data_IF_882695174763
#
_entry.id   IF_882695174763
#
_cell.length_a   1.000
_cell.length_b   1.000
_cell.length_c   1.000
_cell.angle_alpha   90.00
_cell.angle_beta   90.00
_cell.angle_gamma   90.00
#
_symmetry.space_group_name_H-M   'P 1'
#
loop_
_entity.id
_entity.type
_entity.pdbx_description
1 polymer ?
#
# COMPACT_ATOMS: atom_id res chain seq x y z
N UNK A 1 -15.59 2.61 -10.82
CA UNK A 1 -16.43 1.52 -10.23
C UNK A 1 -16.51 -0.01 -11.59
N UNK A 2 -16.44 -1.12 -11.32
CA UNK A 2 -16.08 -2.25 -11.75
C UNK A 2 -17.58 -2.63 -11.49
N UNK A 3 -18.45 -3.70 -12.38
CA UNK A 3 -19.59 -4.92 -12.10
C UNK A 3 -19.08 -5.52 -12.27
N UNK A 4 -19.42 -6.77 -11.60
CA UNK A 4 -18.89 -8.06 -12.45
C UNK A 4 -20.60 -9.15 -12.59
N UNK A 5 -20.35 -10.09 -13.22
CA UNK A 5 -21.40 -10.87 -13.74
C UNK A 5 -22.59 -11.69 -13.22
N UNK A 6 -22.34 -10.96 -11.69
CA UNK A 6 -23.34 -11.19 -10.95
C UNK A 6 -23.68 -9.47 -10.68
N UNK A 7 -23.61 -8.69 -11.08
CA UNK A 7 -24.22 -7.23 -10.65
C UNK A 7 -23.98 -6.67 -9.66
N UNK A 8 -22.71 -7.61 -8.63
CA UNK A 8 -21.86 -6.77 -7.95
C UNK A 8 -20.71 -5.75 -7.88
N UNK A 9 -21.26 -4.89 -7.22
CA UNK A 9 -20.52 -3.34 -7.52
C UNK A 9 -18.96 -3.25 -6.67
N UNK A 10 -18.26 -2.94 -7.44
CA UNK A 10 -16.84 -3.07 -6.93
C UNK A 10 -16.46 -1.46 -6.94
N UNK A 11 -15.92 -0.89 -5.68
CA UNK A 11 -15.22 0.74 -5.87
C UNK A 11 -13.98 0.23 -5.98
N UNK A 12 -13.19 0.54 -6.87
CA UNK A 12 -11.78 0.70 -6.67
C UNK A 12 -11.18 2.63 -6.63
N UNK A 13 -10.25 2.61 -5.62
CA UNK A 13 -10.19 3.98 -5.24
C UNK A 13 -8.81 3.86 -5.83
N UNK A 14 -8.11 4.48 -6.73
CA UNK A 14 -6.31 4.44 -6.86
C UNK A 14 -6.08 5.61 -6.15
N UNK A 15 -4.87 5.37 -5.40
CA UNK A 15 -4.68 7.11 -4.52
C UNK A 15 -2.92 7.27 -4.57
N UNK A 16 -2.76 8.45 -4.69
CA UNK A 16 -1.09 8.97 -4.85
C UNK A 16 -0.47 8.81 -3.22
N UNK A 17 0.40 7.93 -2.96
CA UNK A 17 0.39 7.35 -1.55
C UNK A 17 1.72 8.27 -1.80
N UNK A 18 2.60 8.54 -2.96
CA UNK A 18 3.93 9.41 -2.45
C UNK A 18 3.27 10.91 -2.14
N UNK A 19 2.61 11.67 -2.53
CA UNK A 19 1.87 12.86 -2.01
C UNK A 19 1.57 12.50 -0.12
N UNK A 20 1.14 11.55 -0.21
CA UNK A 20 0.64 11.49 1.63
C UNK A 20 1.85 11.33 2.01
N UNK A 21 2.79 10.01 1.68
CA UNK A 21 4.18 9.84 2.34
C UNK A 21 4.93 11.67 2.25
N UNK A 22 5.05 11.92 1.01
CA UNK A 22 6.22 12.72 0.86
C UNK A 22 7.38 12.67 0.73
N UNK A 23 7.84 11.37 -0.23
CA UNK A 23 8.63 10.25 -0.97
C UNK A 23 8.89 8.96 -0.30
N UNK A 24 9.71 8.39 -0.50
CA UNK A 24 10.44 7.00 0.07
C UNK A 24 12.31 7.85 0.78
N UNK A 25 12.49 6.58 1.02
CA UNK A 25 14.22 6.74 1.87
C UNK A 25 15.12 7.50 0.95
N UNK A 26 15.04 7.68 -0.36
CA UNK A 26 15.90 8.28 -1.04
C UNK A 26 15.78 9.37 -2.13
N UNK A 27 14.56 9.10 -2.29
CA UNK A 27 13.56 10.43 -3.07
C UNK A 27 12.16 11.05 -2.45
N UNK A 28 12.75 12.35 -2.51
CA UNK A 28 11.73 13.54 -2.04
C UNK A 28 10.53 13.68 -2.78
N UNK A 29 9.39 13.91 -2.46
CA UNK A 29 8.15 14.18 -3.17
C UNK A 29 7.85 15.46 -3.16
N UNK A 30 7.52 16.65 -3.76
CA UNK A 30 7.36 18.01 -3.66
C UNK A 30 5.82 18.13 -4.00
N UNK A 31 4.66 18.61 -2.99
CA UNK A 31 3.58 18.48 -3.29
C UNK A 31 3.19 19.85 -3.87
N UNK A 32 4.44 20.84 -3.51
CA UNK A 32 3.96 22.09 -4.46
C UNK A 32 3.88 22.53 -6.18
N UNK A 33 5.12 21.32 -6.07
CA UNK A 33 5.50 21.62 -7.64
C UNK A 33 5.03 20.39 -8.32
N UNK A 34 4.66 19.40 -7.74
CA UNK A 34 5.09 17.35 -7.89
C UNK A 34 6.67 17.09 -8.61
N UNK A 35 7.60 17.70 -7.81
CA UNK A 35 8.67 17.42 -8.30
C UNK A 35 9.25 16.41 -7.17
N UNK A 36 10.13 15.10 -7.98
CA UNK A 36 10.74 14.35 -7.65
C UNK A 36 11.99 14.74 -7.51
N UNK A 37 12.76 14.27 -6.36
CA UNK A 37 13.99 14.79 -5.99
C UNK A 37 15.11 14.03 -5.14
N UNK A 38 16.12 13.77 -5.56
CA UNK A 38 17.21 12.77 -4.53
C UNK A 38 17.48 13.86 -3.58
N UNK A 39 16.72 12.99 -1.91
CA UNK A 39 17.13 13.40 -0.61
C UNK A 39 18.68 14.05 -0.24
N UNK A 40 19.51 13.08 -1.15
CA UNK A 40 20.85 13.20 -0.83
C UNK A 40 21.91 12.23 -1.12
N UNK A 41 22.35 12.84 -2.12
CA UNK A 41 23.41 11.89 -3.00
C UNK A 41 24.56 11.51 -3.09
N UNK A 42 25.33 12.43 -1.37
CA UNK A 42 26.49 11.59 -0.65
C UNK A 42 26.12 10.74 0.24
N UNK A 43 24.73 10.34 0.37
CA UNK A 43 24.04 9.35 0.93
C UNK A 43 23.76 7.66 0.26
N UNK A 44 23.98 8.18 -1.08
CA UNK A 44 23.49 7.39 -1.95
C UNK A 44 24.46 6.05 -2.26
N UNK A 45 25.90 7.52 -2.57
CA UNK A 45 27.18 6.59 -3.03
C UNK A 45 27.81 6.31 -1.95
N UNK A 46 27.74 6.61 -0.44
CA UNK A 46 28.03 6.11 0.61
C UNK A 46 27.30 5.01 1.08
N UNK A 47 26.17 4.61 0.98
CA UNK A 47 25.36 3.08 1.06
C UNK A 47 25.78 2.32 -0.04
N UNK A 48 25.66 2.87 -1.24
CA UNK A 48 26.53 1.53 -2.48
C UNK A 48 27.64 1.25 -1.95
N UNK A 49 28.68 2.17 -1.45
CA UNK A 49 30.09 1.87 -0.79
C UNK A 49 30.24 0.54 0.05
N UNK A 50 28.95 1.09 1.34
CA UNK A 50 29.12 -0.13 1.91
C UNK A 50 28.00 -1.27 2.26
N UNK A 51 28.14 -1.52 0.75
CA UNK A 51 27.32 -2.69 -0.01
C UNK A 51 25.77 -2.90 0.91
N UNK A 52 25.31 -1.63 0.96
CA UNK A 52 23.98 -1.64 1.40
C UNK A 52 22.93 -1.56 0.28
N UNK A 53 23.21 -1.25 -0.94
CA UNK A 53 22.22 -0.88 -1.97
C UNK A 53 23.14 -1.79 -3.24
N UNK A 54 22.42 -2.03 -4.11
CA UNK A 54 22.86 -2.69 -5.42
C UNK A 54 23.05 -1.62 -6.43
N UNK A 55 23.90 -1.67 -7.31
CA UNK A 55 24.56 -0.72 -8.38
C UNK A 55 23.60 -0.47 -9.14
N UNK A 56 22.21 -1.29 -9.41
CA UNK A 56 21.48 -0.53 -10.64
C UNK A 56 20.68 0.58 -9.45
N UNK A 57 20.10 -0.14 -8.44
CA UNK A 57 19.40 1.11 -7.54
C UNK A 57 20.15 2.21 -7.70
N UNK A 58 21.34 2.35 -7.08
CA UNK A 58 22.52 3.65 -6.92
C UNK A 58 22.21 4.76 -8.58
N UNK A 59 22.66 3.73 -9.51
CA UNK A 59 22.87 4.26 -10.38
C UNK A 59 21.19 4.57 -11.34
N UNK A 60 20.62 4.40 -10.67
CA UNK A 60 19.32 5.00 -11.12
C UNK A 60 18.78 6.23 -10.50
N UNK A 61 18.89 6.08 -8.92
CA UNK A 61 18.56 7.69 -8.29
C UNK A 61 19.51 8.44 -8.92
N UNK A 62 21.44 7.93 -9.28
CA UNK A 62 22.34 9.16 -9.25
C UNK A 62 21.81 9.61 -10.95
N UNK A 63 21.35 9.10 -11.59
CA UNK A 63 21.11 9.55 -13.10
C UNK A 63 20.07 9.98 -13.04
N UNK A 64 18.73 9.59 -12.55
CA UNK A 64 17.11 10.48 -12.99
C UNK A 64 16.67 11.22 -11.68
N UNK A 65 17.50 11.50 -11.00
CA UNK A 65 16.79 12.50 -10.21
C UNK A 65 18.36 13.50 -9.74
N UNK A 66 17.79 15.06 -9.75
CA UNK A 66 18.72 15.77 -9.17
C UNK A 66 18.55 15.77 -7.82
N UNK A 67 19.24 16.12 -6.99
CA UNK A 67 19.65 16.36 -5.24
C UNK A 67 18.36 17.95 -5.03
N UNK A 68 17.55 17.58 -4.16
CA UNK A 68 17.22 18.48 -3.72
C UNK A 68 18.15 20.13 -2.93
N UNK A 69 17.89 21.43 -3.76
CA UNK A 69 18.48 21.83 -3.04
C UNK A 69 18.69 22.01 -1.37
N UNK A 70 19.93 22.43 -0.83
CA UNK A 70 19.78 22.87 0.74
C UNK A 70 19.01 23.09 1.57
N UNK A 71 18.36 24.50 1.01
CA UNK A 71 17.27 25.41 1.30
C UNK A 71 15.86 25.64 0.74
N UNK A 72 15.61 24.35 -0.24
CA UNK A 72 14.11 24.28 -0.85
C UNK A 72 13.61 23.01 -0.32
N UNK A 73 12.20 22.47 0.23
CA UNK A 73 11.62 22.54 1.27
C UNK A 73 10.65 22.15 1.89
N UNK A 74 10.98 22.18 2.84
CA UNK A 74 9.49 21.65 3.93
C UNK A 74 8.98 20.47 3.14
N UNK A 75 9.05 19.14 4.00
CA UNK A 75 8.43 17.86 3.49
C UNK A 75 6.89 18.03 3.71
N UNK A 76 6.01 18.54 3.05
CA UNK A 76 4.46 18.02 3.30
C UNK A 76 4.38 16.71 3.12
N UNK A 77 4.10 16.13 4.47
CA UNK A 77 3.07 14.83 4.68
C UNK A 77 2.24 15.02 4.95
N UNK A 78 0.81 14.03 3.97
CA UNK A 78 -0.53 14.35 4.51
C UNK A 78 -1.26 14.99 3.56
N UNK A 79 -0.77 15.34 2.41
CA UNK A 79 -1.88 15.81 1.39
C UNK A 79 -3.04 16.24 1.78
N UNK A 80 -3.59 17.16 2.28
CA UNK A 80 -4.98 17.45 2.34
C UNK A 80 -6.18 17.51 1.72
N UNK A 81 -5.18 17.95 0.56
CA UNK A 81 -6.61 17.65 -0.69
C UNK A 81 -7.21 16.47 -1.13
N UNK A 82 -6.41 15.44 -1.19
CA UNK A 82 -5.93 14.00 -1.72
C UNK A 82 -6.83 13.21 -0.51
N UNK A 83 -6.99 13.86 0.83
CA UNK A 83 -7.10 13.07 1.99
C UNK A 83 -8.34 13.30 1.88
N UNK A 84 -8.90 14.59 1.92
CA UNK A 84 -10.62 15.14 1.90
C UNK A 84 -11.22 14.46 0.37
N UNK A 85 -10.63 14.31 -0.48
CA UNK A 85 -10.84 13.24 -1.37
C UNK A 85 -11.24 11.97 -1.61
N UNK A 86 -9.89 11.56 -0.99
CA UNK A 86 -10.73 10.33 -0.64
C UNK A 86 -11.49 9.90 -0.11
N UNK A 87 -11.81 10.55 1.52
CA UNK A 87 -12.88 10.43 2.24
C UNK A 87 -14.10 10.79 2.00
N UNK A 88 -14.38 11.66 0.88
CA UNK A 88 -15.30 11.93 -0.02
C UNK A 88 -16.21 10.66 -1.36
N UNK A 89 -14.54 10.45 -1.68
CA UNK A 89 -14.96 9.69 -2.54
C UNK A 89 -15.33 8.09 -2.02
N UNK A 90 -14.87 7.85 -1.21
CA UNK A 90 -15.44 6.67 -0.18
C UNK A 90 -16.83 6.41 0.75
N UNK A 91 -17.15 7.70 0.73
CA UNK A 91 -18.26 7.93 1.71
C UNK A 91 -19.93 8.07 0.90
N UNK A 92 -19.47 8.79 -0.37
CA UNK A 92 -20.58 8.70 -1.88
C UNK A 92 -20.78 7.61 -2.39
N UNK A 93 -19.99 6.26 -2.27
CA UNK A 93 -20.32 5.08 -2.67
C UNK A 93 -20.62 4.63 -1.91
N UNK A 94 -22.25 3.90 -2.46
CA UNK A 94 -23.07 2.27 -2.16
C UNK A 94 -22.46 0.96 -2.93
N UNK A 95 -21.50 1.26 -3.37
CA UNK A 95 -20.68 0.05 -3.44
C UNK A 95 -20.43 -1.28 -2.67
N UNK A 96 -20.85 -2.91 -3.31
CA UNK A 96 -20.67 -3.48 -2.73
C UNK A 96 -19.15 -4.18 -2.03
N UNK A 97 -18.37 -3.35 -2.52
CA UNK A 97 -16.91 -3.81 -2.09
C UNK A 97 -15.92 -2.45 -1.90
N UNK A 98 -15.19 -1.88 -1.70
CA UNK A 98 -14.68 -1.02 -1.74
C UNK A 98 -13.17 -1.19 -1.31
N UNK A 99 -11.98 -1.10 -2.97
CA UNK A 99 -10.86 -1.51 -2.66
C UNK A 99 -10.10 0.10 -2.96
N UNK A 100 -9.46 0.29 -1.38
CA UNK A 100 -8.19 1.38 -2.15
C UNK A 100 -7.07 0.56 -2.50
N UNK A 101 -6.61 1.51 -3.73
CA UNK A 101 -4.82 1.41 -4.44
C UNK A 101 -3.72 1.63 -3.88
N UNK A 102 -2.73 1.83 -3.11
CA UNK A 102 -1.77 2.91 -3.19
C UNK A 102 -0.03 2.37 -3.64
N UNK A 103 0.96 3.15 -3.44
CA UNK A 103 1.91 2.46 -3.56
C UNK A 103 2.72 2.13 -2.09
N UNK A 104 3.11 3.09 -1.54
CA UNK A 104 3.49 2.19 -0.26
C UNK A 104 2.38 1.77 1.04
N UNK A 105 3.23 0.38 1.67
CA UNK A 105 2.38 0.18 2.73
C UNK A 105 1.81 1.39 4.16
N UNK A 106 0.56 0.83 4.01
CA UNK A 106 0.22 1.25 5.59
C UNK A 106 0.74 0.53 6.70
N UNK A 107 0.44 -0.52 6.69
CA UNK A 107 1.61 -1.33 7.34
C UNK A 107 1.87 -2.24 6.57
N UNK A 108 3.17 -2.84 7.41
CA UNK A 108 4.45 -3.85 6.60
C UNK A 108 5.05 -4.89 7.90
N UNK A 109 5.06 -6.09 7.60
CA UNK A 109 5.42 -6.86 8.22
C UNK A 109 7.23 -6.82 8.13
N UNK A 110 7.71 -5.95 6.65
CA UNK A 110 8.33 -6.12 6.62
C UNK A 110 10.00 -5.17 7.80
N UNK A 111 11.20 -5.95 7.68
CA UNK A 111 11.90 -4.96 8.43
C UNK A 111 13.44 -4.55 8.12
N UNK A 112 14.16 -3.20 8.49
CA UNK A 112 14.87 -2.68 8.00
C UNK A 112 14.77 -1.64 7.22
N UNK A 113 14.85 -1.35 5.99
CA UNK A 113 14.79 -0.29 5.24
C UNK A 113 13.24 0.39 4.20
N UNK A 114 12.54 -0.64 5.33
CA UNK A 114 10.68 -1.14 5.17
C UNK A 114 9.94 -1.15 6.32
N UNK A 115 8.67 -1.25 6.21
CA UNK A 115 8.07 -0.95 7.23
C UNK A 115 6.70 -0.37 7.59
N UNK A 116 5.88 -0.17 8.61
CA UNK A 116 4.62 0.58 8.29
C UNK A 116 5.13 2.50 7.92
N UNK A 117 4.39 2.54 7.18
CA UNK A 117 4.49 4.04 6.32
C UNK A 117 3.67 5.23 7.56
N UNK A 118 4.65 5.85 8.57
CA UNK A 118 4.08 5.99 10.06
C UNK A 118 3.13 7.58 9.20
N UNK A 119 3.08 8.27 8.63
CA UNK A 119 2.25 9.25 7.77
C UNK A 119 0.89 8.49 6.91
N UNK A 120 1.04 7.47 6.65
CA UNK A 120 -0.34 6.60 6.10
C UNK A 120 -1.51 5.79 6.94
N UNK A 121 -0.05 5.55 8.08
CA UNK A 121 -1.18 4.97 9.63
C UNK A 121 -1.40 5.80 9.94
N UNK A 122 -1.02 7.74 10.14
CA UNK A 122 -1.66 8.32 10.92
C UNK A 122 -2.83 9.26 10.25
N UNK A 123 -2.46 9.31 8.90
CA UNK A 123 -3.24 9.90 8.11
C UNK A 123 -4.30 9.13 6.98
N UNK A 124 -4.16 8.46 6.60
CA UNK A 124 -4.47 7.57 5.70
C UNK A 124 -5.57 6.30 6.70
N UNK A 125 -4.89 5.74 7.41
CA UNK A 125 -5.72 4.34 7.94
C UNK A 125 -7.01 4.68 8.85
N UNK A 126 -6.64 6.23 9.47
CA UNK A 126 -8.60 6.20 10.30
C UNK A 126 -9.29 6.72 9.16
N UNK A 127 -9.31 7.04 7.81
CA UNK A 127 -10.46 6.69 6.78
C UNK A 127 -10.84 6.07 6.35
N UNK A 128 -9.65 4.82 6.07
CA UNK A 128 -9.78 3.86 5.45
C UNK A 128 -10.52 2.90 6.30
N UNK A 129 -10.44 2.63 8.19
CA UNK A 129 -11.56 1.94 8.58
C UNK A 129 -12.41 2.65 9.05
N UNK A 130 -12.68 4.26 9.38
CA UNK A 130 -14.10 5.16 9.25
C UNK A 130 -15.62 4.47 7.83
N UNK A 131 -14.76 4.54 6.82
CA UNK A 131 -14.98 4.07 5.57
C UNK A 131 -15.38 3.05 5.41
N UNK A 132 -15.40 1.82 6.00
CA UNK A 132 -15.29 0.61 5.81
C UNK A 132 -14.75 -0.43 4.46
N UNK A 133 -13.57 0.73 4.24
CA UNK A 133 -12.75 0.31 3.09
C UNK A 133 -12.45 -1.88 3.59
N UNK A 134 -13.05 -2.52 2.23
CA UNK A 134 -12.80 -3.60 2.67
C UNK A 134 -11.46 -4.13 2.56
N UNK A 135 -10.54 -3.72 1.72
CA UNK A 135 -8.83 -4.16 1.00
C UNK A 135 -8.44 -2.83 0.43
N UNK A 136 -7.13 -2.97 1.55
CA UNK A 136 -5.53 -1.87 0.57
C UNK A 136 -4.96 -2.79 -0.11
N UNK A 137 -4.60 -2.83 -0.84
CA UNK A 137 -3.68 -2.70 -2.35
C UNK A 137 -2.45 -2.10 -2.13
N UNK A 138 -1.14 -2.30 -2.02
CA UNK A 138 0.23 -1.95 -2.22
C UNK A 138 0.85 -2.68 -2.70
N UNK A 139 2.12 -1.98 -3.25
CA UNK A 139 3.46 -2.94 -3.63
C UNK A 139 4.63 -1.96 -2.55
N UNK A 140 5.48 -1.25 -3.20
CA UNK A 140 7.07 -1.09 -2.78
C UNK A 140 7.76 -1.92 -2.23
N UNK A 141 7.23 -2.84 -0.95
CA UNK A 141 7.97 -3.76 -0.02
C UNK A 141 8.21 -4.55 -0.95
N UNK A 142 9.24 -5.18 -1.23
CA UNK A 142 9.50 -6.47 -2.17
C UNK A 142 9.39 -7.55 -1.91
N UNK A 143 8.07 -7.84 -0.97
CA UNK A 143 7.51 -8.82 -0.54
C UNK A 143 5.98 -8.98 -1.01
N UNK A 144 5.39 -9.99 -0.79
CA UNK A 144 4.11 -10.75 -0.60
C UNK A 144 3.73 -10.67 0.42
N UNK A 145 2.77 -10.29 1.16
CA UNK A 145 2.00 -9.71 2.21
C UNK A 145 0.47 -9.68 2.99
N UNK A 146 0.03 -10.41 3.45
CA UNK A 146 -1.46 -10.11 4.35
C UNK A 146 -1.21 -9.91 5.40
N UNK A 147 -1.92 -8.66 5.87
CA UNK A 147 -2.29 -8.18 7.09
C UNK A 147 -3.57 -7.73 7.35
N UNK A 148 -4.60 -7.56 8.47
CA UNK A 148 -5.67 -7.39 8.63
C UNK A 148 -5.78 -6.83 10.63
N UNK A 149 -5.89 -5.34 10.02
CA UNK A 149 -6.35 -4.41 11.47
C UNK A 149 -6.95 -3.88 10.87
N UNK A 150 -7.91 -3.22 12.52
CA UNK A 150 -8.89 -2.20 12.14
C UNK A 150 -10.29 -2.93 11.03
N UNK A 151 -10.55 -3.98 10.64
CA UNK A 151 -11.19 -4.38 9.66
C UNK A 151 -11.25 -4.58 8.56
N UNK A 152 -9.95 -3.60 8.38
CA UNK A 152 -9.19 -3.47 7.07
C UNK A 152 -8.19 -4.44 6.54
N UNK A 153 -8.11 -5.51 5.22
CA UNK A 153 -7.15 -6.19 4.90
C UNK A 153 -6.26 -5.50 3.87
N UNK A 154 -4.74 -5.46 4.48
CA UNK A 154 -3.98 -5.06 3.16
C UNK A 154 -3.20 -6.10 3.05
N UNK A 155 -3.05 -5.75 1.73
CA UNK A 155 -2.20 -6.75 0.67
C UNK A 155 -1.70 -6.33 0.24
N UNK A 156 -0.11 -6.39 0.04
CA UNK A 156 1.11 -6.55 -0.42
C UNK A 156 1.45 -7.17 -1.47
N UNK A 157 1.92 -6.50 -2.12
CA UNK A 157 2.53 -7.41 -3.57
C UNK A 157 3.90 -6.77 -4.24
N UNK A 158 4.61 -6.19 -3.92
CA UNK A 158 5.76 -5.60 -4.21
C UNK A 158 6.73 -6.43 -4.65
N UNK A 159 6.85 -7.96 -4.76
CA UNK A 159 7.74 -8.70 -5.31
C UNK A 159 7.43 -8.64 -6.49
N UNK A 160 7.14 -7.99 -7.83
CA UNK A 160 7.01 -8.17 -8.96
C UNK A 160 8.73 -8.79 -9.55
N UNK A 161 9.56 -7.85 -9.56
CA UNK A 161 10.74 -8.10 -10.29
C UNK A 161 11.68 -8.02 -9.21
N UNK A 162 11.90 -8.03 -8.00
CA UNK A 162 12.90 -7.76 -7.10
C UNK A 162 12.36 -8.28 -5.79
N UNK A 163 13.24 -8.51 -4.32
CA UNK A 163 12.89 -8.67 -3.70
C UNK A 163 13.62 -8.27 -2.64
N UNK A 164 13.12 -8.27 -1.46
CA UNK A 164 13.50 -7.90 0.39
C UNK A 164 13.81 -8.80 0.89
N UNK A 165 14.92 -8.82 1.74
CA UNK A 165 15.28 -9.36 3.12
C UNK A 165 15.07 -9.08 4.35
N UNK A 166 14.45 -9.85 4.80
CA UNK A 166 13.54 -8.92 6.14
C UNK A 166 12.39 -9.02 6.11
N UNK A 167 11.69 -9.95 6.72
CA UNK A 167 10.23 -9.78 7.35
C UNK A 167 10.54 -10.37 8.79
N UNK A 168 9.56 -9.80 9.81
CA UNK A 168 8.86 -10.91 10.72
C UNK A 168 7.65 -11.59 10.88
N UNK A 169 7.78 -11.94 11.51
CA UNK A 169 6.64 -13.52 11.61
C UNK A 169 5.88 -13.08 12.74
N UNK A 170 6.00 -12.00 13.57
CA UNK A 170 5.50 -11.73 14.73
C UNK A 170 5.21 -10.46 14.84
N UNK A 171 4.34 -9.59 13.50
CA UNK A 171 4.01 -8.42 13.14
C UNK A 171 2.57 -8.89 13.80
N UNK A 172 1.67 -7.32 14.53
CA UNK A 172 0.60 -7.32 14.64
C UNK A 172 -0.54 -7.83 13.86
N UNK A 173 -1.33 -8.58 13.63
CA UNK A 173 -2.25 -8.78 12.83
C UNK A 173 -1.79 -9.34 10.99
N UNK A 174 -0.64 -9.50 11.22
CA UNK A 174 -0.01 -10.88 10.47
C UNK A 174 -0.81 -12.01 9.72
N UNK A 175 -1.47 -12.15 8.51
CA UNK A 175 -2.13 -13.17 8.15
C UNK A 175 -1.83 -14.42 7.66
N UNK A 176 -0.70 -15.43 8.46
CA UNK A 176 -0.26 -16.18 8.23
C UNK A 176 0.68 -16.30 7.07
N UNK A 177 0.75 -15.06 6.30
CA UNK A 177 1.54 -15.21 4.97
C UNK A 177 2.32 -13.75 4.79
N UNK A 178 3.72 -13.74 4.98
CA UNK A 178 4.61 -13.21 3.97
C UNK A 178 5.77 -13.95 3.51
N UNK A 179 5.94 -13.59 2.52
CA UNK A 179 7.00 -13.92 1.86
C UNK A 179 7.76 -13.41 0.93
N UNK A 180 9.25 -13.35 0.94
CA UNK A 180 9.90 -12.97 -0.70
C UNK A 180 10.06 -12.96 -1.54
N UNK A 181 9.71 -14.26 -2.03
CA UNK A 181 9.61 -14.79 -3.25
C UNK A 181 8.49 -13.96 -4.20
N UNK A 182 8.80 -14.09 -5.45
CA UNK A 182 8.28 -13.25 -6.69
C UNK A 182 6.56 -13.88 -6.69
N UNK A 183 6.02 -12.81 -7.18
CA UNK A 183 4.31 -13.44 -7.37
C UNK A 183 3.77 -11.67 -7.68
N UNK A 184 2.38 -12.33 -7.85
CA UNK A 184 1.69 -11.24 -7.77
C UNK A 184 0.43 -11.62 -7.38
N UNK A 185 -0.48 -10.72 -7.36
CA UNK A 185 -2.23 -11.56 -6.80
C UNK A 185 -3.25 -11.63 -7.84
N UNK A 186 -4.06 -12.44 -7.22
CA UNK A 186 -5.52 -12.54 -8.66
C UNK A 186 -6.62 -12.32 -7.22
N UNK A 187 -7.62 -11.45 -8.05
CA UNK A 187 -8.84 -11.14 -7.29
C UNK A 187 -10.00 -11.50 -7.92
N UNK A 188 -10.81 -11.98 -6.91
CA UNK A 188 -12.39 -12.89 -7.34
C UNK A 188 -13.33 -12.16 -6.65
N UNK A 189 -14.05 -11.87 -7.06
CA UNK A 189 -15.72 -10.65 -6.21
C UNK A 189 -16.99 -11.38 -6.93
N UNK A 190 -17.77 -11.48 -5.84
CA UNK A 190 -19.31 -11.25 -5.81
C UNK A 190 -19.91 -10.93 -4.57
N UNK A 191 -20.95 -11.18 -5.29
CA UNK A 191 -21.85 -10.24 -3.79
C UNK A 191 -21.46 -10.30 -2.53
N UNK A 192 -21.55 -11.47 -1.99
CA UNK A 192 -20.47 -12.36 -0.75
C UNK A 192 -19.58 -12.91 -0.14
N UNK A 193 -18.72 -12.66 -1.46
CA UNK A 193 -17.13 -12.86 -1.54
C UNK A 193 -16.09 -11.53 -2.09
N UNK A 194 -15.01 -11.68 -1.71
CA UNK A 194 -14.07 -11.12 -2.21
C UNK A 194 -12.67 -11.97 -1.88
N UNK A 195 -11.79 -12.61 -3.06
CA UNK A 195 -11.20 -13.19 -2.64
C UNK A 195 -9.92 -13.20 -2.86
N UNK A 196 -8.55 -13.24 -2.31
CA UNK A 196 -7.33 -12.73 -2.56
C UNK A 196 -6.61 -13.92 -3.07
N UNK A 197 -5.98 -14.03 -3.85
CA UNK A 197 -5.04 -15.49 -4.06
C UNK A 197 -3.43 -14.61 -4.62
N UNK A 198 -2.86 -15.62 -3.89
CA UNK A 198 -1.12 -14.66 -3.96
C UNK A 198 -0.71 -15.96 -4.91
N UNK A 199 -0.07 -15.70 -5.98
CA UNK A 199 0.66 -16.01 -7.43
C UNK A 199 2.11 -15.94 -7.52
N UNK A 200 2.51 -17.60 -7.51
CA UNK A 200 4.21 -17.45 -7.82
C UNK A 200 4.92 -18.07 -9.28
N UNK A 201 5.87 -18.11 -9.24
CA UNK A 201 6.45 -18.37 -10.71
C UNK A 201 5.81 -19.76 -10.44
N UNK A 202 5.93 -20.42 -11.92
CA UNK A 202 4.97 -21.90 -11.87
C UNK A 202 3.69 -22.00 -11.57
N UNK A 203 3.26 -20.84 -11.13
CA UNK A 203 1.32 -20.82 -11.18
C UNK A 203 1.19 -21.44 -9.74
N UNK A 204 2.21 -21.58 -8.85
CA UNK A 204 1.67 -22.24 -6.97
C UNK A 204 1.04 -20.91 -6.65
N UNK A 205 0.15 -21.50 -5.73
CA UNK A 205 -0.90 -20.83 -4.97
C UNK A 205 -0.86 -20.70 -3.43
N UNK A 206 0.55 -20.06 -2.95
CA UNK A 206 0.76 -20.59 -1.65
C UNK A 206 -0.49 -19.77 -0.31
N UNK A 207 -1.26 -19.36 -0.86
CA UNK A 207 -1.74 -18.38 0.10
C UNK A 207 -3.62 -17.79 -0.92
N UNK A 208 -4.55 -18.14 -0.43
CA UNK A 208 -5.74 -17.41 -0.39
C UNK A 208 -6.72 -17.00 0.66
N UNK A 209 -7.19 -15.75 0.40
CA UNK A 209 -7.79 -15.97 1.76
C UNK A 209 -9.30 -15.04 1.09
N UNK A 210 -10.28 -14.68 2.20
CA UNK A 210 -11.96 -14.74 1.16
C UNK A 210 -12.24 -14.06 2.45
N UNK A 211 -12.53 -12.82 2.29
CA UNK A 211 -13.57 -11.91 2.84
C UNK A 211 -15.19 -11.84 2.74
N UNK A 212 -15.81 -12.49 3.47
CA UNK A 212 -17.22 -12.85 3.75
C UNK A 212 -18.02 -11.74 4.01
N UNK A 213 -18.54 -11.38 3.36
CA UNK A 213 -19.66 -10.32 3.83
C UNK A 213 -21.32 -11.14 3.82
N UNK A 214 -21.97 -11.19 4.73
CA UNK A 214 -22.89 -12.11 5.44
C UNK A 214 -24.40 -11.10 5.24
N UNK A 215 -25.13 -11.03 5.31
CA UNK A 215 -26.56 -10.15 5.55
C UNK A 215 -26.34 -9.95 6.62
N UNK A 216 -26.22 -10.29 7.87
CA UNK A 216 -25.95 -10.33 9.18
C UNK A 216 -24.78 -9.14 9.65
N UNK A 217 -23.39 -9.29 9.11
CA UNK A 217 -22.65 -8.49 9.05
C UNK A 217 -22.84 -7.20 8.36
N UNK A 218 -23.57 -6.65 7.44
CA UNK A 218 -23.74 -5.48 7.05
C UNK A 218 -24.61 -4.63 8.10
N UNK A 219 -26.15 -5.10 8.36
CA UNK A 219 -26.40 -5.12 9.59
C UNK A 219 -25.75 -4.57 10.84
N UNK A 220 -25.10 -5.28 11.24
CA UNK A 220 -24.28 -5.17 12.53
C UNK A 220 -23.28 -3.77 11.76
N UNK A 221 -22.80 -3.51 10.82
CA UNK A 221 -21.82 -2.17 10.26
C UNK A 221 -22.85 -1.44 10.40
N UNK A 222 -23.98 -1.27 9.58
CA UNK A 222 -24.85 0.28 9.80
C UNK A 222 -25.19 0.07 10.99
N UNK A 223 -25.63 -0.69 12.40
CA UNK A 223 -26.14 -0.62 13.65
C UNK A 223 -24.77 0.39 14.73
N UNK A 224 -23.37 0.23 14.34
CA UNK A 224 -22.47 0.86 14.81
C UNK A 224 -22.00 2.42 14.09
N UNK A 225 -22.63 2.43 12.98
CA UNK A 225 -22.74 3.98 12.67
C UNK A 225 -24.05 4.54 12.66
N UNK A 226 -24.31 4.63 13.73
CA UNK A 226 -25.88 5.36 14.41
C UNK A 226 -25.94 5.53 16.16
#
# INVERSE_FOLDING_TARGET
EVTTKDNTKILIVSIDTWRLNGGDTYVAHDLATGRLALRNASRVRAEYAAGKIEKALHDVLLREFEEAPPNQPIIYRGDPTQLAWIQTTLHASSADWKVVIGHFPVHSATSGEHGDTASLVKDLQPILEAENVDMYLNGHDHVLQHIQLGGVNYFGSGAGAREHKGMTTSYKGLMGYADNNYGFMLHEGSATALTTTFIQPGGGRPYTYTIRKTAKNILQRIVELF
#
